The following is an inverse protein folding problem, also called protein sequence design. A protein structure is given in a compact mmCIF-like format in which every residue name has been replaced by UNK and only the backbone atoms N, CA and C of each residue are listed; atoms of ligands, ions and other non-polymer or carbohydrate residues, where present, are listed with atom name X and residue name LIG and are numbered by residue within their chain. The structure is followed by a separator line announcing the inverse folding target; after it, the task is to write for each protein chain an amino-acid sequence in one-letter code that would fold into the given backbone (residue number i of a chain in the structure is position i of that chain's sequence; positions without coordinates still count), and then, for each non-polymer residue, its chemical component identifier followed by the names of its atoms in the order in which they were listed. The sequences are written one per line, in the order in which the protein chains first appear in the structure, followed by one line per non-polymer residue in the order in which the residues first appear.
data_IF_288329220917
#
_entry.id   IF_288329220917
#
_cell.length_a   1.000
_cell.length_b   1.000
_cell.length_c   1.000
_cell.angle_alpha   90.00
_cell.angle_beta   90.00
_cell.angle_gamma   90.00
#
_symmetry.space_group_name_H-M   'P 1'
#
loop_
_entity.id
_entity.type
_entity.pdbx_description
1 polymer ?
#
# COMPACT_ATOMS: atom_id res chain seq x y z
N UNK A 1 24.35 70.23 5.45
CA UNK A 1 22.84 70.41 6.14
C UNK A 1 22.92 68.81 6.31
N UNK A 2 22.94 68.70 7.61
CA UNK A 2 22.87 67.56 8.63
C UNK A 2 21.05 67.40 8.57
N UNK A 3 20.66 65.69 8.06
CA UNK A 3 19.18 65.57 7.85
C UNK A 3 18.63 65.65 9.60
N UNK A 4 17.96 66.83 9.32
CA UNK A 4 17.08 67.13 11.16
C UNK A 4 15.92 66.28 11.15
N UNK A 5 15.56 65.34 10.48
CA UNK A 5 14.05 64.87 10.69
C UNK A 5 14.16 63.71 10.15
N UNK A 6 13.60 62.29 11.40
CA UNK A 6 13.10 61.03 10.78
C UNK A 6 11.86 61.08 10.70
N UNK A 7 11.12 60.02 9.90
CA UNK A 7 10.19 60.04 9.34
C UNK A 7 9.36 58.93 9.41
N UNK A 8 9.15 58.28 10.20
CA UNK A 8 8.85 56.76 10.72
C UNK A 8 6.84 56.92 10.42
N UNK A 9 6.65 55.81 9.42
CA UNK A 9 4.49 56.25 8.93
C UNK A 9 4.04 56.61 9.67
N UNK A 10 3.92 56.00 11.29
CA UNK A 10 3.28 56.36 12.59
C UNK A 10 3.11 57.29 13.29
N UNK A 11 4.94 57.89 12.99
CA UNK A 11 4.70 58.94 14.78
C UNK A 11 6.13 60.27 14.09
N UNK A 12 5.61 61.17 13.90
CA UNK A 12 7.06 62.40 13.62
C UNK A 12 7.46 62.53 15.73
N UNK A 13 8.66 62.06 15.29
CA UNK A 13 9.46 61.66 16.42
C UNK A 13 10.60 63.35 16.25
N UNK A 14 10.09 64.02 17.11
CA UNK A 14 11.03 65.40 17.15
C UNK A 14 12.46 65.04 17.70
N UNK A 15 13.68 65.68 16.97
CA UNK A 15 14.69 65.40 17.76
C UNK A 15 15.25 65.87 19.11
N UNK A 16 15.89 65.26 19.98
CA UNK A 16 16.52 65.88 21.37
C UNK A 16 17.25 67.25 20.95
N UNK A 17 17.30 68.27 21.61
CA UNK A 17 17.52 69.52 21.47
C UNK A 17 19.25 69.69 21.51
N UNK A 18 19.74 68.31 21.77
CA UNK A 18 21.36 68.36 22.25
C UNK A 18 22.37 68.33 20.89
N UNK A 19 23.32 69.00 20.78
CA UNK A 19 23.97 69.41 19.15
C UNK A 19 25.00 68.15 19.45
N UNK A 20 25.57 67.15 20.27
CA UNK A 20 26.37 66.45 20.10
C UNK A 20 25.96 64.47 20.01
N UNK A 21 24.94 64.14 19.47
CA UNK A 21 24.49 62.83 19.67
C UNK A 21 24.05 62.79 17.98
N UNK A 22 24.87 61.33 17.21
CA UNK A 22 24.19 60.86 16.23
C UNK A 22 22.92 60.49 16.20
N UNK A 23 22.04 61.09 15.58
CA UNK A 23 20.74 60.49 15.40
C UNK A 23 20.54 59.38 14.68
N UNK A 24 20.52 58.19 15.55
CA UNK A 24 20.34 56.96 14.95
C UNK A 24 18.44 56.77 15.16
N UNK A 25 17.66 56.54 14.01
CA UNK A 25 16.67 56.58 13.81
C UNK A 25 16.23 55.41 13.67
N UNK A 26 15.54 54.07 14.60
CA UNK A 26 15.23 53.32 14.34
C UNK A 26 13.83 52.84 14.48
N UNK A 27 13.15 52.53 13.28
CA UNK A 27 11.64 52.23 13.34
C UNK A 27 11.35 50.94 13.18
N UNK A 28 10.46 50.33 14.84
CA UNK A 28 9.96 49.00 14.74
C UNK A 28 9.55 48.27 13.95
N UNK A 29 8.90 49.05 13.19
CA UNK A 29 8.12 48.24 12.03
C UNK A 29 8.46 47.23 11.12
N UNK A 30 9.67 46.77 11.13
CA UNK A 30 10.59 46.13 10.70
C UNK A 30 10.71 44.22 11.44
N UNK A 31 10.77 44.48 12.49
CA UNK A 31 10.79 43.28 13.69
C UNK A 31 9.35 42.58 13.38
N UNK A 32 7.73 43.92 13.45
CA UNK A 32 7.03 43.25 13.24
C UNK A 32 6.02 42.77 11.73
N UNK A 33 7.20 43.42 10.61
CA UNK A 33 7.22 42.79 9.47
C UNK A 33 7.61 41.21 9.28
N UNK A 34 8.72 41.15 9.68
CA UNK A 34 9.25 39.73 10.20
C UNK A 34 8.25 39.01 10.63
N UNK A 35 8.35 39.17 11.47
CA UNK A 35 7.02 38.23 12.16
C UNK A 35 6.10 38.12 11.64
N UNK A 36 5.00 38.71 11.21
CA UNK A 36 3.96 38.67 10.15
C UNK A 36 4.68 37.91 9.03
N UNK A 37 5.23 37.50 8.74
CA UNK A 37 6.13 36.43 7.45
C UNK A 37 6.46 35.46 8.21
N UNK A 38 7.44 35.46 9.42
CA UNK A 38 6.96 34.34 9.48
C UNK A 38 5.65 33.26 10.26
N UNK A 39 4.70 33.80 10.76
CA UNK A 39 3.58 33.60 10.82
C UNK A 39 2.93 33.40 10.20
N UNK A 40 2.87 33.91 8.79
CA UNK A 40 2.29 33.31 7.43
C UNK A 40 2.90 32.30 6.80
N UNK A 41 4.37 31.75 7.22
CA UNK A 41 4.87 30.98 6.62
C UNK A 41 4.45 29.47 7.37
N UNK A 42 4.22 29.90 8.45
CA UNK A 42 4.48 28.68 9.38
C UNK A 42 2.59 28.26 9.34
N UNK A 43 1.68 29.25 9.08
CA UNK A 43 0.35 29.03 9.01
C UNK A 43 0.64 28.38 7.49
N UNK A 44 1.30 28.61 6.28
CA UNK A 44 0.94 27.61 5.52
C UNK A 44 1.55 26.50 5.24
N UNK A 45 2.64 26.09 6.28
CA UNK A 45 3.10 25.05 6.53
C UNK A 45 2.41 24.01 7.47
N UNK A 46 1.41 24.55 7.90
CA UNK A 46 0.64 24.13 8.51
C UNK A 46 -0.44 23.36 8.10
N UNK A 47 -1.01 24.41 7.18
CA UNK A 47 -2.34 24.15 6.07
C UNK A 47 -1.46 22.69 5.40
N UNK A 48 -0.42 22.98 4.53
CA UNK A 48 0.61 22.04 3.87
C UNK A 48 0.24 19.93 5.07
N UNK A 49 0.95 20.64 5.86
CA UNK A 49 0.87 19.60 6.71
C UNK A 49 -0.78 18.50 6.75
N UNK A 50 -1.72 19.55 7.48
CA UNK A 50 -2.96 19.22 7.33
C UNK A 50 -3.22 18.52 6.37
N UNK A 51 -3.23 18.76 4.77
CA UNK A 51 -3.48 18.05 3.55
C UNK A 51 -3.02 17.27 3.43
N UNK A 52 -1.57 16.89 3.92
CA UNK A 52 -1.10 15.61 3.91
C UNK A 52 -1.80 14.47 4.80
N UNK A 53 -2.15 15.25 6.00
CA UNK A 53 -2.81 14.50 7.05
C UNK A 53 -4.00 13.81 6.40
N UNK A 54 -4.78 14.68 5.54
CA UNK A 54 -6.25 14.40 5.49
C UNK A 54 -5.90 13.04 4.36
N UNK A 55 -4.51 12.98 3.56
CA UNK A 55 -4.60 11.98 2.32
C UNK A 55 -3.99 10.93 3.13
N UNK A 56 -3.26 10.57 4.33
CA UNK A 56 -2.88 9.68 4.43
C UNK A 56 -3.88 9.10 5.31
N UNK A 57 -5.33 9.98 6.05
CA UNK A 57 -6.43 9.39 7.00
C UNK A 57 -7.24 8.42 5.76
N UNK A 58 -7.23 9.63 4.72
CA UNK A 58 -8.38 8.24 3.40
C UNK A 58 -7.67 7.38 3.50
N UNK A 59 -5.94 6.88 2.78
CA UNK A 59 -5.49 5.45 2.58
C UNK A 59 -5.70 4.78 3.84
N UNK A 60 -5.67 5.10 5.11
CA UNK A 60 -5.87 4.10 6.38
C UNK A 60 -7.37 3.90 6.38
N UNK A 61 -7.84 4.50 5.98
CA UNK A 61 -9.58 4.38 6.19
C UNK A 61 -9.98 2.88 4.69
N UNK A 62 -9.00 3.34 3.82
CA UNK A 62 -8.74 1.69 2.86
C UNK A 62 -8.38 0.07 3.85
N UNK A 63 -7.80 0.52 4.69
CA UNK A 63 -6.95 -0.65 5.15
C UNK A 63 -8.31 -1.38 5.70
N UNK A 64 -9.43 -0.62 6.10
CA UNK A 64 -10.39 -1.87 7.21
C UNK A 64 -11.07 -2.51 5.82
N UNK A 65 -11.63 -2.17 5.13
CA UNK A 65 -11.78 -2.81 3.56
C UNK A 65 -10.88 -3.57 2.71
N UNK A 66 -9.68 -3.77 3.08
CA UNK A 66 -8.73 -4.47 2.70
C UNK A 66 -8.78 -6.01 3.55
N UNK A 67 -8.97 -5.16 4.73
CA UNK A 67 -9.04 -6.52 6.08
C UNK A 67 -10.32 -7.41 5.96
N UNK A 68 -11.12 -6.82 5.41
CA UNK A 68 -12.15 -7.30 5.48
C UNK A 68 -12.48 -8.48 4.43
N UNK A 69 -12.22 -7.97 3.42
CA UNK A 69 -11.59 -8.30 2.31
C UNK A 69 -10.44 -9.96 2.19
N UNK A 70 -9.56 -9.54 2.67
CA UNK A 70 -8.82 -10.34 3.12
C UNK A 70 -9.20 -11.28 3.83
N UNK A 71 -10.14 -11.29 4.89
CA UNK A 71 -11.30 -12.17 5.62
C UNK A 71 -11.91 -13.43 4.94
N UNK A 72 -12.80 -12.75 3.96
CA UNK A 72 -13.38 -13.31 2.98
C UNK A 72 -12.53 -14.31 2.32
N UNK A 73 -11.26 -14.16 1.29
CA UNK A 73 -11.03 -14.62 0.61
C UNK A 73 -10.45 -15.95 1.59
N UNK A 74 -10.00 -15.34 2.78
CA UNK A 74 -9.69 -16.84 3.48
C UNK A 74 -10.55 -17.71 4.00
N UNK A 75 -11.72 -17.57 4.19
CA UNK A 75 -12.59 -18.46 4.49
C UNK A 75 -13.26 -18.78 3.11
N UNK A 76 -13.38 -18.55 2.00
CA UNK A 76 -13.29 -18.95 0.89
C UNK A 76 -12.26 -19.82 0.47
N UNK A 77 -10.97 -19.46 0.90
CA UNK A 77 -9.87 -20.55 0.76
C UNK A 77 -10.20 -22.03 1.49
N UNK A 78 -10.51 -21.60 2.68
CA UNK A 78 -10.64 -22.67 4.00
C UNK A 78 -11.86 -23.53 3.35
N UNK A 79 -13.06 -23.08 3.11
CA UNK A 79 -14.07 -23.91 2.35
C UNK A 79 -13.37 -24.57 1.00
N UNK A 80 -12.93 -24.00 -0.07
CA UNK A 80 -12.47 -24.72 -1.35
C UNK A 80 -11.01 -25.84 -0.46
N UNK A 81 -10.60 -25.55 0.15
CA UNK A 81 -9.63 -27.20 0.85
C UNK A 81 -10.27 -28.06 1.31
N UNK A 82 -11.45 -27.77 2.14
CA UNK A 82 -12.17 -28.70 2.47
C UNK A 82 -12.97 -29.39 1.73
N UNK A 83 -13.33 -28.85 0.83
CA UNK A 83 -13.80 -29.60 -1.04
C UNK A 83 -13.17 -30.39 -1.47
N UNK A 84 -11.58 -30.07 -1.39
CA UNK A 84 -10.40 -30.77 -2.09
C UNK A 84 -10.32 -32.12 -1.87
N UNK A 85 -9.98 -31.98 -0.33
CA UNK A 85 -9.76 -32.95 0.33
C UNK A 85 -11.29 -34.42 0.19
N UNK A 86 -12.47 -33.32 -0.35
CA UNK A 86 -13.03 -34.22 -0.85
C UNK A 86 -13.42 -34.94 -2.26
N UNK A 87 -12.82 -34.37 -3.21
CA UNK A 87 -12.82 -34.72 -4.23
C UNK A 87 -11.52 -35.09 -4.94
N UNK A 88 -10.36 -34.93 -4.56
CA UNK A 88 -8.75 -35.90 -4.74
C UNK A 88 -9.19 -37.03 -3.97
N UNK A 89 -9.88 -38.02 -4.57
CA UNK A 89 -9.74 -39.86 -4.11
C UNK A 89 -8.27 -39.66 -4.31
N UNK A 90 -7.09 -39.33 -3.52
CA UNK A 90 -5.85 -40.72 -3.61
C UNK A 90 -6.59 -41.97 -3.42
N UNK A 91 -6.39 -42.11 -4.31
CA UNK A 91 -6.01 -44.00 -4.08
C UNK A 91 -4.62 -44.00 -3.70
N UNK A 92 -4.94 -44.05 -2.37
CA UNK A 92 -4.03 -44.23 -1.32
C UNK A 92 -4.01 -46.08 -1.33
N UNK A 93 -4.64 -46.74 -2.01
CA UNK A 93 -4.80 -48.20 -1.75
C UNK A 93 -5.00 -48.69 -3.18
N UNK A 94 -3.76 -48.53 -4.34
CA UNK A 94 -3.52 -48.95 -5.45
C UNK A 94 -2.89 -50.64 -4.66
N UNK A 95 -3.26 -51.18 -4.74
CA UNK A 95 -3.11 -53.28 -4.34
C UNK A 95 -1.71 -53.17 -4.92
N UNK A 96 -0.55 -53.93 -3.72
CA UNK A 96 0.79 -54.43 -4.62
C UNK A 96 0.61 -55.41 -5.29
N UNK A 97 -0.35 -56.18 -5.76
CA UNK A 97 -0.03 -57.23 -7.09
C UNK A 97 -0.77 -56.10 -8.19
N UNK A 98 -1.66 -55.48 -8.43
CA UNK A 98 -1.80 -54.24 -9.24
C UNK A 98 -0.63 -53.55 -9.85
N UNK A 99 -0.09 -53.31 -8.63
CA UNK A 99 0.76 -51.87 -8.99
C UNK A 99 2.33 -52.52 -9.85
N UNK A 100 2.60 -54.27 -9.27
CA UNK A 100 3.51 -55.08 -9.86
C UNK A 100 3.28 -55.23 -11.39
N UNK A 101 1.84 -55.48 -11.85
CA UNK A 101 1.23 -55.91 -12.45
C UNK A 101 1.67 -54.94 -13.84
N UNK A 102 1.17 -53.70 -13.38
CA UNK A 102 1.73 -52.25 -14.18
C UNK A 102 3.00 -51.90 -14.79
N UNK A 103 3.91 -52.23 -13.69
CA UNK A 103 5.39 -52.33 -13.80
C UNK A 103 6.00 -53.39 -14.83
N UNK A 104 5.13 -54.35 -15.00
CA UNK A 104 6.13 -55.68 -15.95
C UNK A 104 5.05 -55.46 -16.80
N UNK A 105 3.76 -55.23 -16.97
CA UNK A 105 3.98 -54.80 -18.40
C UNK A 105 4.24 -53.92 -18.86
N UNK A 106 4.92 -52.58 -18.58
CA UNK A 106 5.66 -51.35 -19.18
C UNK A 106 6.68 -51.57 -19.18
N UNK A 107 7.55 -52.99 -18.71
CA UNK A 107 8.70 -53.40 -19.09
C UNK A 107 8.65 -54.07 -20.44
N UNK A 108 7.66 -55.17 -20.39
CA UNK A 108 7.34 -55.86 -21.83
C UNK A 108 6.69 -55.33 -23.38
N UNK A 109 6.04 -54.02 -22.94
CA UNK A 109 5.64 -52.92 -23.53
C UNK A 109 7.19 -52.15 -24.44
N UNK A 110 7.84 -51.70 -23.58
CA UNK A 110 8.89 -51.17 -24.05
C UNK A 110 10.23 -52.32 -24.51
N UNK A 111 10.24 -53.48 -24.10
CA UNK A 111 10.85 -54.36 -24.83
C UNK A 111 10.50 -54.88 -26.25
N UNK A 112 9.12 -54.18 -26.50
CA UNK A 112 8.61 -54.67 -27.72
C UNK A 112 7.65 -56.64 -27.64
N UNK A 113 7.45 -56.66 -26.45
CA UNK A 113 7.14 -58.12 -25.97
C UNK A 113 5.00 -58.01 -26.31
N UNK A 114 5.15 -56.96 -25.77
CA UNK A 114 3.56 -56.75 -26.01
C UNK A 114 3.32 -55.54 -26.35
N UNK A 115 2.19 -55.32 -26.92
CA UNK A 115 1.87 -53.96 -27.63
C UNK A 115 0.74 -53.16 -26.98
N UNK A 116 1.31 -51.67 -27.00
CA UNK A 116 0.99 -50.88 -26.16
C UNK A 116 -0.51 -51.11 -26.28
N UNK A 117 -2.03 -51.29 -25.76
CA UNK A 117 -3.36 -51.38 -25.32
C UNK A 117 -3.54 -50.05 -25.18
N UNK A 118 -3.84 -49.01 -26.32
CA UNK A 118 -4.42 -47.57 -26.43
C UNK A 118 -5.71 -47.63 -26.04
N UNK A 119 -6.26 -47.63 -25.12
CA UNK A 119 -7.50 -47.13 -24.87
C UNK A 119 -7.90 -45.69 -24.40
N UNK A 120 -9.00 -45.17 -25.62
CA UNK A 120 -9.06 -43.77 -25.63
C UNK A 120 -9.87 -43.52 -23.96
N UNK A 121 -9.03 -42.43 -23.09
CA UNK A 121 -10.21 -42.53 -21.89
C UNK A 121 -11.41 -41.68 -22.06
N UNK A 122 -12.69 -42.39 -20.90
CA UNK A 122 -13.96 -42.71 -21.00
C UNK A 122 -14.54 -40.88 -20.91
N UNK A 123 -15.49 -40.49 -21.22
CA UNK A 123 -15.56 -38.79 -20.97
C UNK A 123 -15.80 -39.01 -19.33
N UNK A 124 -16.35 -39.76 -18.87
CA UNK A 124 -15.84 -39.90 -16.94
C UNK A 124 -14.28 -39.43 -16.43
N UNK A 125 -13.85 -40.49 -17.01
CA UNK A 125 -12.25 -40.10 -16.90
C UNK A 125 -11.66 -38.60 -17.41
N UNK A 126 -12.12 -38.15 -18.04
CA UNK A 126 -12.08 -36.67 -18.50
C UNK A 126 -12.67 -35.79 -18.04
N UNK A 127 -13.68 -35.89 -17.76
CA UNK A 127 -14.42 -34.85 -17.26
C UNK A 127 -14.86 -34.67 -15.51
N UNK A 128 -14.39 -35.76 -14.89
CA UNK A 128 -14.79 -36.10 -13.83
C UNK A 128 -16.69 -36.56 -13.90
N UNK A 129 -17.23 -36.84 -12.51
CA UNK A 129 -18.63 -36.84 -12.23
C UNK A 129 -19.28 -35.73 -12.23
N UNK A 130 -19.61 -35.37 -13.72
CA UNK A 130 -20.70 -33.67 -13.11
C UNK A 130 -21.82 -34.63 -12.79
N UNK A 131 -22.34 -34.55 -11.27
CA UNK A 131 -23.31 -34.43 -10.51
C UNK A 131 -24.20 -33.54 -11.10
N UNK A 132 -25.44 -33.76 -11.94
CA UNK A 132 -26.20 -33.06 -12.40
C UNK A 132 -27.42 -32.98 -11.29
#
# INVERSE_FOLDING_TARGET
MNPTSCSCKHRNVNPPKNKNSLFNCYCEDSENEQLKNEITLVKKQLDEAHDTIAEMEFELESVDVLALQNQLLREEIMKLKSQEEGVISRDDEEDPVTRKNRRSYRQQVSAGILEPQLKSPTEKQRYGFILN
#
